data_IF_536367133635
#
_entry.id   IF_536367133635
#
_cell.length_a   1.000
_cell.length_b   1.000
_cell.length_c   1.000
_cell.angle_alpha   90.00
_cell.angle_beta   90.00
_cell.angle_gamma   90.00
#
_symmetry.space_group_name_H-M   'P 1'
#
loop_
_entity.id
_entity.type
_entity.pdbx_description
1 polymer ?
#
# COMPACT_ATOMS: atom_id res chain seq x y z
N UNK A 1 6.58 38.56 -12.28
CA UNK A 1 6.29 37.59 -11.77
C UNK A 1 4.77 36.58 -12.33
N UNK A 2 5.73 35.81 -12.06
CA UNK A 2 4.17 35.11 -12.70
C UNK A 2 4.23 33.32 -11.88
N UNK A 3 3.66 33.14 -11.64
CA UNK A 3 2.92 32.16 -11.23
C UNK A 3 3.54 30.66 -11.10
N UNK A 4 3.77 30.42 -9.41
CA UNK A 4 3.76 29.16 -8.79
C UNK A 4 2.75 27.78 -9.42
N UNK A 5 2.93 27.53 -10.64
CA UNK A 5 2.52 25.92 -11.04
C UNK A 5 2.91 24.78 -9.97
N UNK A 6 2.30 25.20 -8.72
CA UNK A 6 1.89 23.71 -7.98
C UNK A 6 0.32 23.07 -8.35
N UNK A 7 0.43 22.71 -9.17
CA UNK A 7 -1.48 21.85 -9.68
C UNK A 7 -1.03 20.33 -10.07
N UNK A 8 0.70 20.47 -10.13
CA UNK A 8 0.57 18.58 -10.72
C UNK A 8 0.87 17.66 -9.37
N UNK A 9 -0.28 17.38 -9.42
CA UNK A 9 -0.70 15.81 -9.15
C UNK A 9 0.10 15.34 -7.49
N UNK A 10 -0.22 15.78 -6.08
CA UNK A 10 -0.11 15.24 -5.07
C UNK A 10 -1.33 15.00 -5.09
N UNK A 11 -1.77 13.49 -4.96
CA UNK A 11 -3.02 13.05 -4.32
C UNK A 11 -4.15 12.29 -5.74
N UNK A 12 -3.50 12.47 -6.84
CA UNK A 12 -4.80 11.71 -7.74
C UNK A 12 -3.94 10.65 -7.51
N UNK A 13 -4.89 9.42 -7.21
CA UNK A 13 -4.77 7.68 -7.19
C UNK A 13 -4.84 7.80 -8.97
N UNK A 14 -3.65 7.98 -10.08
CA UNK A 14 -3.42 7.66 -11.23
C UNK A 14 -3.66 6.11 -11.69
N UNK A 15 -3.46 5.84 -12.95
CA UNK A 15 -3.76 4.46 -13.24
C UNK A 15 -2.47 3.78 -13.01
N UNK A 16 -1.23 4.81 -13.18
CA UNK A 16 0.05 4.05 -12.28
C UNK A 16 0.09 4.04 -11.19
N UNK A 17 -0.47 4.50 -10.50
CA UNK A 17 -0.70 4.11 -8.95
C UNK A 17 -1.48 2.76 -8.84
N UNK A 18 -2.38 2.15 -9.65
CA UNK A 18 -3.29 1.25 -9.45
C UNK A 18 -2.16 0.23 -9.93
N UNK A 19 -1.60 0.49 -10.99
CA UNK A 19 -0.57 -0.63 -11.58
C UNK A 19 0.49 -0.94 -10.68
N UNK A 20 1.06 -0.09 -10.00
CA UNK A 20 1.63 0.00 -8.66
C UNK A 20 1.36 -1.13 -7.81
N UNK A 21 0.88 -0.74 -7.63
CA UNK A 21 -0.66 -1.76 -6.61
C UNK A 21 -0.60 -2.95 -6.86
N UNK A 22 -1.18 -3.19 -8.34
CA UNK A 22 -1.24 -4.86 -8.75
C UNK A 22 0.11 -5.21 -8.26
N UNK A 23 1.43 -5.12 -9.07
CA UNK A 23 2.74 -5.35 -8.72
C UNK A 23 3.47 -5.98 -7.63
N UNK A 24 3.12 -5.01 -6.83
CA UNK A 24 3.04 -4.89 -4.80
C UNK A 24 2.84 -6.06 -4.66
N UNK A 25 1.28 -6.41 -5.36
CA UNK A 25 0.40 -7.74 -4.65
C UNK A 25 0.79 -8.89 -4.90
N UNK A 26 1.10 -8.63 -6.65
CA UNK A 26 1.66 -9.94 -6.94
C UNK A 26 3.15 -10.28 -6.13
N UNK A 27 3.48 -9.48 -6.48
CA UNK A 27 5.60 -10.07 -5.59
C UNK A 27 4.81 -10.36 -4.34
N UNK A 28 4.20 -9.57 -3.41
CA UNK A 28 3.54 -10.21 -2.28
C UNK A 28 2.99 -11.83 -2.18
N UNK A 29 2.28 -11.83 -2.70
CA UNK A 29 1.99 -13.41 -2.94
C UNK A 29 2.97 -14.32 -3.94
N UNK A 30 4.03 -13.86 -4.25
CA UNK A 30 5.01 -14.72 -4.53
C UNK A 30 5.92 -15.11 -3.67
N UNK A 31 5.75 -13.64 -2.77
CA UNK A 31 7.00 -14.00 -1.22
C UNK A 31 6.54 -15.09 -0.47
N UNK A 32 5.06 -14.99 -0.29
CA UNK A 32 4.24 -15.71 0.71
C UNK A 32 4.30 -16.96 -0.12
N UNK A 33 3.82 -17.19 -1.32
CA UNK A 33 3.75 -18.98 -1.84
C UNK A 33 5.54 -19.33 -1.73
N UNK A 34 6.71 -18.52 -1.84
CA UNK A 34 8.05 -19.13 -1.43
C UNK A 34 7.52 -19.60 -0.13
N UNK A 35 7.20 -19.00 0.86
CA UNK A 35 7.19 -19.61 2.54
C UNK A 35 8.54 -19.10 3.02
N UNK A 36 9.99 -18.81 2.84
CA UNK A 36 11.17 -18.60 3.21
C UNK A 36 10.85 -17.70 4.20
N UNK A 37 10.29 -16.38 4.37
CA UNK A 37 9.91 -15.14 4.61
C UNK A 37 8.87 -14.80 5.84
N UNK A 38 8.10 -15.90 6.33
CA UNK A 38 6.80 -15.71 6.82
C UNK A 38 6.10 -15.31 5.90
N UNK A 39 4.81 -14.70 6.72
CA UNK A 39 3.80 -14.33 5.74
C UNK A 39 3.39 -12.45 5.53
N UNK A 40 3.45 -12.08 4.39
CA UNK A 40 3.95 -10.45 4.09
C UNK A 40 2.48 -10.07 3.99
N UNK A 41 2.11 -8.86 4.01
CA UNK A 41 0.96 -8.10 4.32
C UNK A 41 1.17 -6.84 3.52
N UNK A 42 0.45 -6.47 2.62
CA UNK A 42 0.21 -4.98 2.06
C UNK A 42 -0.78 -4.39 2.52
N UNK A 43 -0.80 -3.12 2.36
CA UNK A 43 -1.72 -1.86 2.39
C UNK A 43 -1.70 -0.52 1.84
N UNK A 44 -2.25 0.16 1.50
CA UNK A 44 -1.95 1.83 1.22
C UNK A 44 -2.86 2.79 2.34
N UNK A 45 -2.36 3.67 2.49
CA UNK A 45 -3.04 4.45 3.42
C UNK A 45 -2.73 5.43 2.63
N UNK A 46 -4.02 6.06 2.10
CA UNK A 46 -4.13 7.35 1.52
C UNK A 46 -3.82 8.78 2.77
N UNK A 47 -4.29 8.98 3.74
CA UNK A 47 -3.87 9.90 4.59
C UNK A 47 -2.85 9.02 5.68
N UNK A 48 -1.99 9.62 6.38
CA UNK A 48 -1.12 9.36 7.49
C UNK A 48 -1.67 8.98 8.74
N UNK A 49 -3.35 9.08 9.33
CA UNK A 49 -3.79 9.39 10.21
C UNK A 49 -3.85 7.53 10.35
N UNK A 50 -4.48 6.78 9.08
CA UNK A 50 -4.77 5.36 8.56
C UNK A 50 -4.17 4.40 8.81
N UNK A 51 -2.86 4.90 9.05
CA UNK A 51 -1.80 4.12 9.83
C UNK A 51 -1.63 3.16 10.42
N UNK A 52 -2.08 3.72 11.49
CA UNK A 52 -2.59 3.10 12.93
C UNK A 52 -3.40 1.94 12.42
N UNK A 53 -4.69 2.45 11.85
CA UNK A 53 -5.97 1.20 11.83
C UNK A 53 -5.74 0.06 10.74
N UNK A 54 -4.41 0.78 10.05
CA UNK A 54 -4.09 -0.38 9.17
C UNK A 54 -3.49 -1.82 9.45
N UNK A 55 -2.41 -1.39 10.37
CA UNK A 55 -1.71 -1.79 11.56
C UNK A 55 -2.33 -2.57 12.73
N UNK A 56 -3.18 -2.27 12.85
CA UNK A 56 -3.93 -2.74 14.08
C UNK A 56 -5.01 -3.83 13.54
N UNK A 57 -5.49 -3.60 11.89
CA UNK A 57 -6.70 -4.87 11.54
C UNK A 57 -5.10 -5.68 10.54
N UNK A 58 -3.91 -5.70 10.32
CA UNK A 58 -3.10 -6.22 9.97
C UNK A 58 -2.77 -7.41 11.53
N UNK A 59 -2.45 -6.59 12.46
CA UNK A 59 -2.38 -7.76 13.59
C UNK A 59 -3.27 -8.01 13.95
N UNK A 60 -4.80 -7.90 13.81
CA UNK A 60 -5.79 -8.76 14.38
C UNK A 60 -5.98 -9.63 13.43
N UNK A 61 -6.20 -9.86 12.35
CA UNK A 61 -5.96 -11.23 11.21
C UNK A 61 -4.86 -11.78 11.41
N UNK A 62 -4.16 -11.66 12.42
CA UNK A 62 -3.01 -12.78 12.08
C UNK A 62 -2.97 -13.58 13.33
N UNK A 63 -3.95 -13.18 14.56
CA UNK A 63 -4.62 -13.94 15.48
C UNK A 63 -5.37 -14.86 15.38
N UNK A 64 -6.35 -14.88 14.52
CA UNK A 64 -7.50 -16.02 13.89
C UNK A 64 -7.40 -16.74 13.17
N UNK A 65 -5.93 -17.18 13.20
CA UNK A 65 -5.94 -18.65 12.25
C UNK A 65 -4.70 -19.68 13.27
#
# INVERSE_FOLDING_TARGET
MVRKSLGRSKGQDTEQDQVKRRYLDEWTQAVNAHGAFGRWRQAVAKNPGEIRDILLQAAGAATTA
#
